data_IF_375852778753
#
_entry.id   IF_375852778753
#
_cell.length_a   1.000
_cell.length_b   1.000
_cell.length_c   1.000
_cell.angle_alpha   90.00
_cell.angle_beta   90.00
_cell.angle_gamma   90.00
#
_symmetry.space_group_name_H-M   'P 1'
#
loop_
_entity.id
_entity.type
_entity.pdbx_description
1 polymer ?
#
# COMPACT_ATOMS: atom_id res chain seq x y z
N UNK A 1 -14.34 -10.76 4.89
CA UNK A 1 -13.56 -11.38 4.41
C UNK A 1 -13.35 -12.68 4.92
N UNK A 2 -13.81 -13.93 4.50
CA UNK A 2 -13.64 -15.18 5.05
C UNK A 2 -12.18 -15.87 4.92
N UNK A 3 -10.99 -15.81 6.02
CA UNK A 3 -9.93 -15.90 5.58
C UNK A 3 -9.94 -17.39 5.05
N UNK A 4 -9.07 -17.25 4.24
CA UNK A 4 -8.68 -18.60 3.56
C UNK A 4 -8.21 -18.88 4.80
N UNK A 5 -8.66 -20.31 5.29
CA UNK A 5 -8.16 -20.88 6.54
C UNK A 5 -7.41 -22.35 5.65
N UNK A 6 -6.48 -21.83 5.10
CA UNK A 6 -5.85 -23.15 4.17
C UNK A 6 -4.68 -22.50 4.95
N UNK A 7 -3.59 -23.58 5.51
CA UNK A 7 -2.50 -23.75 6.05
C UNK A 7 -1.35 -23.31 4.90
N UNK A 8 -1.38 -23.43 3.74
CA UNK A 8 -0.45 -23.33 2.35
C UNK A 8 -0.17 -21.42 2.38
N UNK A 9 -1.23 -20.48 2.38
CA UNK A 9 -1.44 -19.07 2.55
C UNK A 9 -0.93 -19.04 3.19
N UNK A 10 -0.06 -19.11 4.20
CA UNK A 10 1.17 -18.33 5.08
C UNK A 10 2.31 -18.70 4.46
N UNK A 11 2.60 -19.49 3.16
CA UNK A 11 3.78 -19.60 2.36
C UNK A 11 4.16 -18.20 1.21
N UNK A 12 3.13 -17.19 1.24
CA UNK A 12 3.50 -16.11 0.72
C UNK A 12 4.15 -15.33 1.83
N UNK A 13 3.63 -14.87 2.81
CA UNK A 13 4.55 -13.86 3.88
C UNK A 13 5.47 -14.68 4.20
N UNK A 14 5.30 -16.03 4.28
CA UNK A 14 7.08 -16.85 4.82
C UNK A 14 8.30 -16.87 3.70
N UNK A 15 7.74 -16.83 2.07
CA UNK A 15 8.69 -16.14 1.17
C UNK A 15 8.99 -15.13 0.82
N UNK A 16 8.53 -14.35 1.60
CA UNK A 16 8.20 -12.94 1.22
C UNK A 16 9.30 -12.33 2.66
N UNK A 17 9.70 -13.14 3.34
CA UNK A 17 10.54 -13.08 4.87
C UNK A 17 11.88 -13.39 4.19
N UNK A 18 11.50 -14.47 3.84
CA UNK A 18 12.87 -15.22 2.91
C UNK A 18 13.62 -14.37 2.10
N UNK A 19 12.75 -13.64 1.45
CA UNK A 19 13.26 -12.80 0.33
C UNK A 19 14.22 -11.75 0.91
N UNK A 20 13.43 -11.09 1.89
CA UNK A 20 14.18 -10.27 2.64
C UNK A 20 15.46 -10.19 3.25
N UNK A 21 15.30 -11.74 3.95
CA UNK A 21 16.57 -12.17 4.55
C UNK A 21 17.38 -12.62 3.44
N UNK A 22 17.25 -13.07 2.48
CA UNK A 22 18.55 -13.11 1.61
C UNK A 22 19.13 -11.94 1.04
N UNK A 23 18.02 -11.09 1.04
CA UNK A 23 18.93 -10.11 0.55
C UNK A 23 19.66 -9.20 1.34
N UNK A 24 19.74 -9.42 2.41
CA UNK A 24 20.49 -8.67 4.02
C UNK A 24 21.41 -9.14 4.03
N UNK A 25 21.51 -10.89 3.82
CA UNK A 25 22.39 -11.69 4.04
C UNK A 25 23.64 -11.29 2.64
N UNK A 26 23.04 -10.28 1.84
CA UNK A 26 24.16 -10.66 0.83
C UNK A 26 24.51 -11.86 -0.55
N UNK A 27 22.80 -12.48 -0.55
CA UNK A 27 23.26 -13.75 -1.53
C UNK A 27 22.57 -13.33 -2.68
N UNK A 28 23.18 -14.14 -3.63
CA UNK A 28 23.33 -13.82 -5.06
C UNK A 28 22.02 -13.42 -5.18
N UNK A 29 21.31 -12.02 -6.17
CA UNK A 29 20.19 -11.59 -6.00
C UNK A 29 19.28 -12.32 -6.72
N UNK A 30 19.41 -13.64 -7.70
CA UNK A 30 18.57 -14.34 -8.41
C UNK A 30 17.55 -15.44 -6.63
N UNK A 31 18.37 -15.53 -6.04
CA UNK A 31 18.04 -15.97 -4.69
C UNK A 31 16.99 -15.16 -3.83
N UNK A 32 17.33 -14.59 -3.32
CA UNK A 32 16.06 -13.35 -2.91
C UNK A 32 14.97 -13.06 -3.95
N UNK A 33 15.22 -12.69 -5.42
CA UNK A 33 14.40 -12.53 -6.30
C UNK A 33 13.51 -13.47 -6.83
N UNK A 34 13.57 -15.03 -6.88
CA UNK A 34 13.06 -16.45 -6.67
C UNK A 34 12.06 -16.03 -5.61
N UNK A 35 12.63 -15.57 -4.21
CA UNK A 35 11.52 -16.08 -2.93
C UNK A 35 10.65 -14.66 -3.21
N UNK A 36 10.48 -13.53 -3.43
CA UNK A 36 10.05 -12.69 -4.21
C UNK A 36 8.72 -12.46 -5.38
N UNK A 37 9.16 -13.29 -5.92
CA UNK A 37 8.48 -14.10 -7.08
C UNK A 37 7.79 -14.82 -6.57
N UNK A 38 8.02 -15.66 -5.93
CA UNK A 38 7.26 -17.25 -5.33
C UNK A 38 5.97 -16.82 -4.26
N UNK A 39 6.69 -15.33 -3.67
CA UNK A 39 5.54 -15.19 -2.26
C UNK A 39 4.54 -14.61 -3.06
N UNK A 40 4.22 -13.41 -4.49
CA UNK A 40 3.66 -13.39 -5.47
C UNK A 40 2.61 -14.11 -6.12
N UNK A 41 3.56 -15.37 -6.72
CA UNK A 41 2.83 -16.25 -7.15
C UNK A 41 1.89 -17.35 -6.20
N UNK A 42 2.11 -17.42 -5.06
CA UNK A 42 1.06 -17.57 -3.75
C UNK A 42 0.15 -16.86 -3.68
N UNK A 43 0.49 -15.42 -3.62
CA UNK A 43 -0.34 -14.42 -3.60
C UNK A 43 -1.81 -14.69 -5.15
N UNK A 44 -1.20 -14.66 -6.27
CA UNK A 44 -2.08 -15.42 -6.90
C UNK A 44 -2.77 -16.48 -6.93
N UNK A 45 -2.16 -17.51 -6.43
CA UNK A 45 -3.00 -18.91 -6.43
C UNK A 45 -4.03 -17.95 -5.12
N UNK A 46 -3.61 -17.66 -3.85
CA UNK A 46 -4.64 -16.98 -3.24
C UNK A 46 -5.51 -16.64 -3.89
N UNK A 47 -5.66 -15.52 -4.75
CA UNK A 47 -6.92 -14.57 -5.52
C UNK A 47 -7.08 -15.61 -6.92
N UNK A 48 -6.55 -16.38 -7.13
CA UNK A 48 -7.29 -17.71 -7.98
C UNK A 48 -8.42 -18.34 -7.26
N UNK A 49 -8.14 -18.92 -5.93
CA UNK A 49 -8.80 -19.23 -5.11
C UNK A 49 -10.15 -18.74 -4.71
N UNK A 50 -9.86 -17.76 -4.13
CA UNK A 50 -10.82 -16.95 -3.96
C UNK A 50 -12.07 -16.28 -4.94
N UNK A 51 -11.96 -15.96 -6.47
CA UNK A 51 -12.70 -15.95 -7.37
C UNK A 51 -12.89 -16.85 -8.17
N UNK A 52 -12.31 -18.47 -7.84
CA UNK A 52 -13.23 -19.33 -7.97
C UNK A 52 -14.66 -19.97 -7.33
N UNK A 53 -13.44 -20.24 -5.68
CA UNK A 53 -14.63 -20.77 -4.99
C UNK A 53 -15.63 -19.71 -3.92
N UNK A 54 -15.20 -18.13 -4.35
CA UNK A 54 -16.18 -17.73 -2.84
C UNK A 54 -16.72 -16.28 -3.89
N UNK A 55 -16.08 -15.38 -4.46
CA UNK A 55 -16.29 -14.07 -5.14
C UNK A 55 -15.75 -13.92 -6.34
N UNK A 56 -16.70 -14.18 -7.49
CA UNK A 56 -16.15 -13.82 -8.69
C UNK A 56 -15.91 -12.63 -8.84
N UNK A 57 -15.22 -11.77 -8.31
CA UNK A 57 -15.89 -9.95 -8.94
C UNK A 57 -14.26 -9.26 -8.97
N UNK A 58 -14.74 -8.11 -9.99
CA UNK A 58 -13.48 -7.36 -11.00
C UNK A 58 -12.77 -6.99 -9.96
N UNK A 59 -12.82 -6.47 -8.68
CA UNK A 59 -11.62 -6.33 -7.44
C UNK A 59 -11.02 -7.78 -7.65
N UNK A 60 -11.24 -8.53 -7.47
CA UNK A 60 -10.26 -9.54 -7.37
C UNK A 60 -9.17 -9.69 -8.50
N UNK A 61 -9.96 -9.79 -9.94
CA UNK A 61 -9.09 -9.73 -11.04
C UNK A 61 -8.27 -8.24 -11.05
N UNK A 62 -8.72 -7.18 -10.03
CA UNK A 62 -7.77 -5.88 -10.69
C UNK A 62 -6.48 -5.95 -9.48
N UNK A 63 -6.79 -6.89 -8.47
CA UNK A 63 -5.58 -7.61 -6.97
C UNK A 63 -4.64 -8.24 -8.04
N UNK A 64 -5.37 -9.22 -8.93
CA UNK A 64 -4.39 -10.38 -9.47
C UNK A 64 -3.41 -9.70 -10.52
N UNK A 65 -3.74 -8.57 -11.57
CA UNK A 65 -3.18 -8.24 -12.21
C UNK A 65 -1.82 -7.06 -11.59
N UNK A 66 -2.29 -7.09 -10.72
CA UNK A 66 -1.33 -6.05 -9.43
C UNK A 66 -0.32 -7.83 -8.76
N UNK A 67 -0.76 -8.57 -8.79
CA UNK A 67 0.41 -9.93 -8.63
C UNK A 67 1.50 -9.98 -9.89
N UNK A 68 0.76 -9.79 -11.53
CA UNK A 68 1.73 -9.57 -12.44
C UNK A 68 2.60 -8.63 -12.27
N UNK A 69 2.29 -7.72 -11.79
CA UNK A 69 3.31 -6.76 -11.67
C UNK A 69 4.69 -6.98 -10.50
N UNK A 70 3.94 -7.47 -9.37
CA UNK A 70 4.92 -8.08 -8.98
C UNK A 70 5.79 -9.13 -9.08
N UNK A 71 5.16 -9.86 -9.59
CA UNK A 71 5.84 -11.08 -10.00
C UNK A 71 7.32 -10.26 -11.49
N UNK A 72 6.67 -9.62 -12.13
CA UNK A 72 7.47 -8.66 -13.11
C UNK A 72 8.81 -8.32 -12.52
N UNK A 73 8.06 -7.44 -11.54
CA UNK A 73 9.31 -6.61 -10.60
C UNK A 73 10.13 -7.28 -9.95
N UNK A 74 10.22 -8.56 -9.44
CA UNK A 74 10.95 -9.46 -9.06
C UNK A 74 12.26 -9.85 -10.04
N UNK A 75 11.46 -10.90 -11.09
CA UNK A 75 12.42 -10.44 -12.47
C UNK A 75 13.01 -9.39 -13.56
N UNK A 76 12.46 -8.70 -13.36
CA UNK A 76 12.95 -7.32 -14.11
C UNK A 76 14.27 -6.73 -12.83
N UNK A 77 14.29 -7.18 -11.65
CA UNK A 77 15.07 -6.99 -10.57
C UNK A 77 16.27 -8.17 -10.91
N UNK A 78 16.00 -9.52 -10.59
CA UNK A 78 16.78 -10.67 -11.46
C UNK A 78 17.92 -10.61 -12.20
N UNK A 79 16.96 -9.86 -13.43
CA UNK A 79 17.59 -9.90 -14.74
C UNK A 79 18.48 -8.40 -14.80
N UNK A 80 18.47 -7.28 -14.73
CA UNK A 80 18.66 -5.83 -14.49
C UNK A 80 20.11 -5.76 -13.65
N UNK A 81 19.59 -5.89 -12.22
CA UNK A 81 20.21 -6.00 -10.83
C UNK A 81 19.79 -4.40 -10.88
N UNK A 82 19.22 -3.60 -11.17
CA UNK A 82 18.63 -2.41 -10.43
C UNK A 82 17.19 -2.05 -10.52
N UNK A 83 17.18 -1.74 -9.23
CA UNK A 83 15.59 -1.57 -8.26
C UNK A 83 15.18 -0.63 -9.47
N UNK A 84 15.72 0.43 -9.45
CA UNK A 84 15.07 1.15 -10.74
C UNK A 84 14.13 0.93 -11.85
N UNK A 85 14.80 0.01 -12.34
CA UNK A 85 13.87 -0.85 -13.47
C UNK A 85 12.88 -1.33 -13.02
N UNK A 86 12.77 -2.57 -11.75
CA UNK A 86 11.32 -2.76 -11.06
C UNK A 86 10.77 -2.26 -10.93
N UNK A 87 11.12 -0.84 -10.17
CA UNK A 87 10.46 0.33 -9.43
C UNK A 87 8.83 0.75 -10.09
N UNK A 88 8.88 0.84 -11.48
CA UNK A 88 7.37 1.04 -12.18
C UNK A 88 6.47 -0.41 -12.02
N UNK A 89 6.86 -1.79 -12.16
CA UNK A 89 6.42 -2.79 -11.69
C UNK A 89 5.82 -3.26 -10.54
N UNK A 90 6.47 -2.74 -9.46
CA UNK A 90 6.32 -2.61 -8.32
C UNK A 90 5.22 -1.71 -8.39
N UNK A 91 5.31 -0.63 -8.71
CA UNK A 91 4.36 0.86 -8.48
C UNK A 91 3.21 0.03 -8.65
N UNK A 92 3.04 -0.76 -9.98
CA UNK A 92 1.50 -1.47 -10.96
C UNK A 92 1.16 -2.87 -9.44
N UNK A 93 2.14 -3.04 -9.08
CA UNK A 93 1.60 -3.87 -8.08
C UNK A 93 0.85 -3.50 -6.80
N UNK A 94 1.47 -2.05 -6.13
CA UNK A 94 0.73 -1.72 -4.87
C UNK A 94 -0.04 -1.23 -5.19
N UNK A 95 -0.48 -0.03 -6.82
CA UNK A 95 -1.50 0.56 -7.25
C UNK A 95 -2.84 -0.55 -7.28
N UNK A 96 -2.45 -1.35 -8.03
CA UNK A 96 -3.59 -2.21 -8.17
C UNK A 96 -4.08 -3.41 -6.94
N UNK A 97 -3.34 -3.60 -6.21
CA UNK A 97 -3.43 -3.98 -5.47
C UNK A 97 -4.82 -3.49 -3.98
N UNK A 98 -4.01 -1.94 -3.77
CA UNK A 98 -4.53 -1.22 -2.75
C UNK A 98 -6.36 -0.90 -3.75
N UNK A 99 -6.19 -0.21 -4.85
CA UNK A 99 -7.48 0.03 -5.19
C UNK A 99 -8.29 -1.25 -5.56
N UNK A 100 -7.78 -2.30 -6.01
CA UNK A 100 -8.69 -3.43 -5.92
C UNK A 100 -9.32 -3.93 -4.34
N UNK A 101 -8.47 -3.36 -3.43
CA UNK A 101 -9.16 -3.66 -1.85
C UNK A 101 -9.93 -2.54 -2.10
N UNK A 102 -10.04 -1.40 -2.04
CA UNK A 102 -11.14 0.10 -1.84
C UNK A 102 -12.17 -0.78 -2.73
N UNK A 103 -11.88 -1.37 -3.82
CA UNK A 103 -13.25 -1.35 -4.96
C UNK A 103 -14.32 -2.31 -4.03
N UNK A 104 -13.54 -3.56 -3.42
CA UNK A 104 -14.10 -4.37 -2.59
C UNK A 104 -14.60 -3.92 -1.38
N UNK A 105 -13.52 -2.72 -0.26
CA UNK A 105 -14.48 -2.44 0.52
C UNK A 105 -15.43 -1.23 0.32
N UNK A 106 -15.44 -0.77 -1.11
CA UNK A 106 -16.35 0.21 -1.26
C UNK A 106 -17.58 -0.58 -2.07
N UNK A 107 -17.65 -1.40 -1.84
CA UNK A 107 -19.20 -1.96 -3.15
C UNK A 107 -20.01 -1.46 -2.56
N UNK A 108 -20.34 -1.47 -1.62
CA UNK A 108 -21.49 -1.23 -0.67
C UNK A 108 -21.68 0.27 -0.70
N UNK A 109 -20.65 1.47 -1.31
CA UNK A 109 -20.98 2.81 -1.41
C UNK A 109 -20.66 3.25 -2.58
N UNK A 110 -20.48 3.07 -3.75
CA UNK A 110 -19.99 2.98 -4.84
C UNK A 110 -21.28 3.07 -5.50
N UNK A 111 -22.06 3.51 -5.91
CA UNK A 111 -23.26 3.60 -6.90
C UNK A 111 -22.92 3.24 -8.12
N UNK A 112 -23.06 1.88 -8.23
CA UNK A 112 -23.52 1.25 -9.58
C UNK A 112 -21.69 0.45 -10.18
N UNK A 113 -22.25 -0.53 -11.63
CA UNK A 113 -21.60 -1.48 -11.71
C UNK A 113 -20.49 -0.24 -12.74
N UNK A 114 -21.01 0.64 -13.19
CA UNK A 114 -20.04 1.51 -13.79
C UNK A 114 -18.75 2.35 -13.37
N UNK A 115 -18.79 2.40 -11.84
CA UNK A 115 -17.92 2.92 -10.99
C UNK A 115 -16.58 2.36 -10.57
N UNK A 116 -17.18 1.16 -10.31
CA UNK A 116 -15.61 0.20 -10.24
C UNK A 116 -15.41 -0.05 -11.91
N UNK A 117 -16.09 -0.28 -12.33
CA UNK A 117 -15.53 -1.08 -14.48
C UNK A 117 -14.63 0.55 -14.55
N UNK A 118 -15.29 1.41 -14.18
CA UNK A 118 -14.18 2.94 -14.55
C UNK A 118 -12.79 2.79 -13.90
N UNK A 119 -12.33 2.20 -12.41
CA UNK A 119 -11.16 2.19 -11.66
C UNK A 119 -10.56 0.84 -12.59
N UNK A 120 -11.68 -0.02 -12.42
CA UNK A 120 -10.88 -1.20 -12.94
C UNK A 120 -10.15 -1.09 -14.67
N UNK A 121 -10.68 -0.34 -15.51
CA UNK A 121 -10.41 0.05 -16.35
C UNK A 121 -8.64 0.76 -16.89
N UNK A 122 -8.99 1.43 -15.66
CA UNK A 122 -7.68 2.78 -15.12
C UNK A 122 -6.33 1.58 -14.59
N UNK A 123 -6.57 1.22 -14.00
CA UNK A 123 -5.56 -0.01 -13.82
C UNK A 123 -5.88 -0.92 -14.39
N UNK A 124 -6.17 -1.33 -15.41
CA UNK A 124 -5.75 -2.19 -16.79
C UNK A 124 -4.85 -1.15 -17.69
N UNK A 125 -5.51 -0.16 -18.10
CA UNK A 125 -4.60 0.58 -18.67
C UNK A 125 -3.21 1.26 -18.06
N UNK A 126 -2.74 1.46 -16.98
CA UNK A 126 -1.84 1.27 -15.78
C UNK A 126 -0.90 -0.09 -16.32
N UNK A 127 -1.57 -1.24 -16.64
CA UNK A 127 -0.71 -2.48 -16.82
C UNK A 127 -0.36 -2.17 -17.71
N UNK A 128 -1.23 -1.75 -19.25
CA UNK A 128 -0.64 -1.93 -20.36
C UNK A 128 0.60 -0.70 -20.56
N UNK A 129 0.67 0.51 -19.77
CA UNK A 129 1.55 1.64 -20.18
C UNK A 129 2.59 0.50 -18.88
N UNK A 130 2.53 -0.21 -17.99
CA UNK A 130 3.74 -1.25 -17.96
C UNK A 130 4.14 -1.98 -18.77
N UNK A 131 3.74 -2.74 -19.57
CA UNK A 131 4.11 -3.32 -20.90
C UNK A 131 4.73 -2.62 -21.53
N UNK A 132 4.20 -0.94 -21.78
CA UNK A 132 4.85 -0.37 -23.05
C UNK A 132 6.06 0.40 -22.35
N UNK A 133 6.35 0.54 -20.98
CA UNK A 133 7.21 0.48 -20.19
C UNK A 133 8.63 -0.33 -20.60
N UNK A 134 8.16 -1.83 -20.24
CA UNK A 134 9.39 -2.26 -20.46
C UNK A 134 9.70 -2.75 -22.34
N UNK A 135 8.80 -2.24 -22.89
CA UNK A 135 9.33 -2.31 -24.39
C UNK A 135 10.04 -0.61 -24.64
N UNK A 136 9.66 0.49 -24.23
CA UNK A 136 9.89 2.00 -24.57
C UNK A 136 9.76 2.61 -23.23
N UNK A 137 11.22 2.20 -22.45
CA UNK A 137 10.80 3.09 -20.68
C UNK A 137 10.63 4.71 -21.23
N UNK A 138 10.74 5.57 -22.12
CA UNK A 138 10.93 6.80 -22.20
C UNK A 138 9.11 6.94 -22.06
N UNK A 139 8.45 6.55 -22.99
CA UNK A 139 7.12 6.62 -23.54
C UNK A 139 6.14 6.16 -21.92
N UNK A 140 6.56 4.70 -21.73
CA UNK A 140 6.13 4.25 -20.79
C UNK A 140 5.70 4.81 -19.33
N UNK A 141 7.76 5.15 -18.76
CA UNK A 141 6.81 6.20 -17.62
C UNK A 141 6.03 7.40 -17.79
N UNK A 142 6.15 8.05 -18.86
CA UNK A 142 4.78 8.72 -19.31
C UNK A 142 3.54 8.75 -19.27
N UNK A 143 3.23 7.43 -19.92
CA UNK A 143 2.13 6.90 -19.59
C UNK A 143 1.85 6.63 -18.60
N UNK A 144 2.50 5.85 -17.65
CA UNK A 144 2.28 5.01 -16.44
C UNK A 144 1.77 6.34 -15.74
N UNK A 145 2.60 7.72 -15.63
CA UNK A 145 2.66 8.65 -15.11
C UNK A 145 0.97 9.40 -14.87
N UNK A 146 0.69 9.39 -16.32
CA UNK A 146 -0.51 9.85 -17.11
C UNK A 146 -2.16 8.94 -15.97
N UNK A 147 -1.94 7.74 -16.27
CA UNK A 147 -2.66 6.74 -15.76
C UNK A 147 -2.59 6.62 -14.22
N UNK A 148 -1.63 6.93 -13.66
CA UNK A 148 -1.50 6.90 -11.67
C UNK A 148 -2.19 8.05 -11.35
N UNK A 149 -2.03 9.22 -12.38
CA UNK A 149 -3.05 10.79 -11.82
C UNK A 149 -4.02 10.18 -12.48
N UNK A 150 -4.71 9.79 -13.23
CA UNK A 150 -5.99 9.48 -13.49
C UNK A 150 -6.38 8.49 -12.43
N UNK A 151 -5.89 6.82 -12.28
CA UNK A 151 -6.52 6.23 -10.75
C UNK A 151 -6.34 7.37 -9.68
N UNK A 152 -5.56 8.12 -9.27
CA UNK A 152 -5.84 8.54 -7.90
C UNK A 152 -6.90 9.84 -8.12
N UNK A 153 -7.09 10.33 -8.95
CA UNK A 153 -8.11 11.33 -9.43
C UNK A 153 -9.53 10.51 -9.44
N UNK A 154 -9.31 9.39 -9.78
CA UNK A 154 -10.79 8.71 -9.80
C UNK A 154 -11.05 7.87 -8.63
N UNK A 155 -9.89 7.18 -7.99
CA UNK A 155 -10.02 6.75 -6.50
C UNK A 155 -11.03 7.90 -5.64
N UNK A 156 -10.35 9.43 -5.76
CA UNK A 156 -10.82 9.92 -4.59
C UNK A 156 -11.89 10.63 -5.15
N UNK A 157 -12.82 10.45 -6.35
CA UNK A 157 -13.74 10.97 -6.97
C UNK A 157 -14.88 9.95 -6.30
N UNK A 158 -14.81 8.93 -6.30
CA UNK A 158 -15.26 7.37 -5.86
C UNK A 158 -15.32 7.19 -4.69
N UNK A 159 -14.88 7.33 -3.62
CA UNK A 159 -14.56 6.92 -2.57
C UNK A 159 -15.02 7.31 -1.61
N UNK A 160 -15.96 6.59 -0.39
CA UNK A 160 -16.77 7.57 0.82
C UNK A 160 -15.79 8.38 1.46
N UNK A 161 -14.32 8.00 1.54
CA UNK A 161 -13.53 9.10 1.95
C UNK A 161 -13.71 10.42 1.49
N UNK A 162 -14.23 10.88 1.24
CA UNK A 162 -14.44 12.06 0.66
C UNK A 162 -15.58 13.18 1.49
N UNK A 163 -16.12 11.77 1.40
CA UNK A 163 -17.29 12.75 2.79
C UNK A 163 -17.18 12.57 4.11
N UNK A 164 -16.55 11.22 4.38
CA UNK A 164 -16.09 10.87 5.84
C UNK A 164 -15.32 11.58 6.39
N UNK A 165 -14.20 12.63 5.94
CA UNK A 165 -13.16 13.85 6.03
C UNK A 165 -14.16 14.67 6.94
N UNK A 166 -15.56 14.64 6.78
CA UNK A 166 -16.24 15.74 7.60
C UNK A 166 -17.18 14.83 8.73
N UNK A 167 -16.73 13.83 9.22
CA UNK A 167 -17.19 12.57 10.33
C UNK A 167 -16.38 13.19 11.69
N UNK A 168 -15.98 12.15 12.52
CA UNK A 168 -15.80 12.16 13.50
C UNK A 168 -15.11 10.97 13.51
N UNK A 169 -13.98 10.98 14.81
CA UNK A 169 -13.38 10.03 14.96
C UNK A 169 -12.57 9.14 14.18
N UNK A 170 -12.58 7.75 14.20
CA UNK A 170 -12.21 6.89 12.96
C UNK A 170 -12.71 7.04 11.73
N UNK A 171 -13.73 7.13 10.88
CA UNK A 171 -13.54 7.43 10.03
C UNK A 171 -12.69 8.94 9.22
N UNK A 172 -13.29 9.71 10.20
CA UNK A 172 -12.13 10.97 9.78
C UNK A 172 -10.99 10.39 9.25
N UNK A 173 -10.48 10.12 10.76
CA UNK A 173 -8.69 10.03 10.58
C UNK A 173 -8.56 8.65 9.00
N UNK A 174 -9.61 7.84 8.56
CA UNK A 174 -9.34 6.87 7.68
C UNK A 174 -9.26 8.13 6.60
N UNK A 175 -10.59 8.56 6.10
CA UNK A 175 -10.42 9.74 5.30
C UNK A 175 -8.97 10.72 4.79
N UNK A 176 -8.52 10.91 5.99
CA UNK A 176 -8.21 12.28 5.92
C UNK A 176 -6.64 11.46 5.15
N UNK A 177 -6.11 10.13 5.75
CA UNK A 177 -5.05 9.49 5.45
C UNK A 177 -5.21 8.68 3.87
N UNK A 178 -6.60 8.62 3.83
CA UNK A 178 -6.11 8.09 2.41
C UNK A 178 -6.95 9.32 1.35
N UNK A 179 -7.28 10.43 1.66
CA UNK A 179 -7.26 11.18 0.57
C UNK A 179 -5.78 11.83 0.45
N UNK A 180 -4.76 12.22 1.91
CA UNK A 180 -3.33 12.54 0.93
C UNK A 180 -3.25 11.21 0.55
N UNK A 181 -3.22 10.03 0.78
CA UNK A 181 -2.38 9.30 0.01
C UNK A 181 -2.60 9.24 -1.50
N UNK A 182 -4.10 9.05 -1.66
CA UNK A 182 -4.14 9.62 -3.37
C UNK A 182 -3.50 10.86 -3.68
N UNK A 183 -3.49 11.89 -3.35
CA UNK A 183 -2.63 13.44 -3.56
C UNK A 183 -1.36 12.80 -3.54
N UNK A 184 -0.56 11.71 -3.13
CA UNK A 184 0.96 11.19 -2.82
C UNK A 184 0.91 10.32 -4.01
N UNK A 185 -0.08 9.76 -4.36
CA UNK A 185 0.09 9.13 -5.61
C UNK A 185 -0.08 9.87 -7.25
N UNK A 186 -0.90 10.21 -7.09
CA UNK A 186 -1.08 11.89 -8.21
C UNK A 186 0.12 12.49 -8.50
N UNK A 187 1.06 12.70 -7.34
CA UNK A 187 2.12 13.34 -7.43
C UNK A 187 3.17 12.72 -7.97
N UNK A 188 3.09 11.86 -7.53
CA UNK A 188 4.61 10.56 -8.17
C UNK A 188 4.03 10.42 -9.31
N UNK A 189 2.82 10.34 -10.28
CA UNK A 189 2.27 9.78 -11.14
C UNK A 189 2.85 11.95 -12.17
N UNK A 190 2.26 12.39 -11.51
CA UNK A 190 3.00 13.97 -12.48
C UNK A 190 4.34 13.85 -12.06
N UNK A 191 5.29 13.58 -11.08
CA UNK A 191 6.95 13.62 -11.51
C UNK A 191 6.96 12.56 -12.79
N UNK A 192 6.11 10.98 -13.16
CA UNK A 192 6.59 10.16 -14.14
C UNK A 192 6.20 10.92 -15.29
N UNK A 193 5.30 11.66 -15.75
CA UNK A 193 4.74 12.02 -16.61
C UNK A 193 5.79 13.20 -16.77
N UNK A 194 6.22 14.33 -16.08
CA UNK A 194 6.89 15.25 -16.90
C UNK A 194 8.55 14.76 -16.77
N UNK A 195 9.26 14.20 -16.05
CA UNK A 195 10.68 13.78 -15.96
C UNK A 195 10.75 12.83 -16.91
N UNK A 196 9.70 11.30 -16.43
CA UNK A 196 10.12 10.32 -17.45
C UNK A 196 10.92 9.49 -16.49
N UNK A 197 11.68 8.92 -17.75
CA UNK A 197 12.62 7.65 -17.01
C UNK A 197 13.80 8.15 -16.31
N UNK A 198 14.03 8.85 -15.92
CA UNK A 198 14.98 9.79 -14.66
C UNK A 198 15.14 8.60 -13.96
N UNK A 199 16.23 7.53 -13.51
CA UNK A 199 16.58 6.78 -13.15
C UNK A 199 17.55 7.35 -11.62
N UNK A 200 17.99 8.68 -11.78
CA UNK A 200 19.17 9.06 -10.99
C UNK A 200 19.29 10.25 -9.88
N UNK A 201 17.99 10.97 -10.68
CA UNK A 201 17.98 12.50 -9.78
C UNK A 201 17.02 12.46 -9.20
N UNK A 202 16.40 13.84 -8.63
CA UNK A 202 15.73 14.35 -7.90
C UNK A 202 14.40 13.21 -8.23
N UNK A 203 13.56 13.66 -9.50
CA UNK A 203 12.33 13.24 -10.05
C UNK A 203 11.98 11.37 -9.58
N UNK A 204 13.45 10.67 -9.68
CA UNK A 204 13.06 9.02 -8.95
C UNK A 204 13.02 9.27 -7.85
N UNK A 205 13.40 9.79 -6.72
CA UNK A 205 13.39 9.50 -5.71
C UNK A 205 12.19 10.17 -5.17
N UNK A 206 11.45 11.30 -5.68
CA UNK A 206 10.31 11.98 -5.45
C UNK A 206 9.60 11.24 -5.61
N UNK A 207 9.41 10.28 -6.97
CA UNK A 207 8.68 9.72 -7.40
C UNK A 207 8.10 8.55 -6.59
N UNK A 208 9.17 7.99 -6.20
CA UNK A 208 9.11 6.56 -5.57
C UNK A 208 8.78 6.48 -3.75
N UNK A 209 9.42 8.26 -3.64
CA UNK A 209 9.04 8.13 -1.85
C UNK A 209 7.07 8.40 -1.80
N UNK A 210 6.54 9.68 -2.86
CA UNK A 210 5.67 9.75 -3.13
C UNK A 210 4.59 8.48 -3.14
N UNK A 211 4.78 7.42 -3.76
CA UNK A 211 4.24 6.21 -3.91
C UNK A 211 4.58 4.92 -2.89
N UNK A 212 5.22 5.14 -2.29
CA UNK A 212 5.59 4.08 -1.23
C UNK A 212 5.46 4.74 -0.08
N UNK A 213 6.07 5.47 -0.07
CA UNK A 213 5.23 6.49 1.81
C UNK A 213 4.31 7.36 1.57
N UNK A 214 4.11 8.22 0.58
CA UNK A 214 3.30 9.06 0.79
C UNK A 214 1.78 7.83 0.21
N UNK A 215 1.76 7.31 -0.61
CA UNK A 215 0.45 6.55 -0.79
C UNK A 215 0.43 5.45 -0.07
N UNK A 216 1.05 4.24 0.00
CA UNK A 216 0.86 2.96 0.36
C UNK A 216 0.99 3.10 1.82
N UNK A 217 2.21 3.67 2.42
CA UNK A 217 1.94 3.53 3.98
C UNK A 217 0.83 4.80 4.62
N UNK A 218 0.37 5.37 4.05
CA UNK A 218 -0.59 6.18 4.01
C UNK A 218 -1.94 5.41 4.42
N UNK A 219 -2.59 4.80 3.32
CA UNK A 219 -3.68 3.43 3.40
C UNK A 219 -3.20 2.28 4.06
N UNK A 220 -2.08 2.17 5.15
CA UNK A 220 -1.73 0.84 5.80
C UNK A 220 -2.22 1.66 7.05
N UNK A 221 -1.61 3.15 7.53
CA UNK A 221 -2.08 4.17 8.43
C UNK A 221 -3.58 4.02 8.39
N UNK A 222 -4.32 4.27 7.39
CA UNK A 222 -5.45 4.50 7.10
C UNK A 222 -6.45 3.04 7.42
N UNK A 223 -6.29 1.80 7.28
CA UNK A 223 -7.02 0.66 7.46
C UNK A 223 -6.11 -0.09 8.61
N UNK A 224 -5.13 0.32 9.37
CA UNK A 224 -4.26 -0.27 10.32
C UNK A 224 -5.47 -0.72 11.53
N UNK A 225 -6.22 -0.27 11.75
CA UNK A 225 -6.88 0.05 13.22
C UNK A 225 -8.07 -1.42 12.92
N UNK A 226 -8.49 -1.29 11.57
CA UNK A 226 -9.59 -2.12 11.06
C UNK A 226 -9.27 -3.39 10.85
N UNK A 227 -7.71 -3.23 9.76
CA UNK A 227 -7.35 -4.74 9.61
C UNK A 227 -6.58 -5.33 10.99
N UNK A 228 -5.91 -4.94 11.37
CA UNK A 228 -5.05 -5.17 12.52
C UNK A 228 -5.78 -5.85 13.52
N UNK A 229 -7.09 -5.55 13.65
CA UNK A 229 -7.83 -5.75 14.83
C UNK A 229 -8.45 -7.24 14.15
N UNK A 230 -9.06 -7.38 12.95
CA UNK A 230 -9.21 -8.51 12.82
C UNK A 230 -8.19 -9.89 12.39
N UNK A 231 -6.78 -9.18 12.29
CA UNK A 231 -6.12 -10.42 11.89
C UNK A 231 -5.22 -10.40 13.68
N UNK A 232 -4.87 -9.91 14.16
CA UNK A 232 -4.27 -10.15 15.94
C UNK A 232 -5.70 -10.58 16.50
N UNK A 233 -6.88 -10.47 16.58
CA UNK A 233 -7.62 -10.65 17.20
C UNK A 233 -7.76 -9.65 18.17
N UNK A 234 -7.00 -8.46 18.52
CA UNK A 234 -7.31 -7.46 19.53
C UNK A 234 -7.52 -6.32 18.96
N UNK A 235 -8.40 -5.69 19.65
CA UNK A 235 -8.55 -3.91 19.07
C UNK A 235 -7.55 -3.21 19.36
N UNK A 236 -7.64 -2.65 17.93
CA UNK A 236 -6.48 -1.40 18.02
C UNK A 236 -7.93 0.12 18.16
N UNK A 237 -7.96 0.34 19.16
CA UNK A 237 -8.97 1.69 19.15
C UNK A 237 -8.69 3.09 18.46
N UNK A 238 -9.45 3.68 18.16
CA UNK A 238 -9.30 5.07 17.51
C UNK A 238 -8.56 5.86 18.83
N UNK A 239 -7.84 6.80 18.48
CA UNK A 239 -7.26 7.51 19.44
C UNK A 239 -6.37 8.62 18.60
N UNK A 240 -6.79 9.81 19.29
CA UNK A 240 -5.97 11.47 18.59
C UNK A 240 -4.84 10.88 17.80
N UNK A 241 -4.06 10.51 18.99
CA UNK A 241 -2.71 10.21 19.05
C UNK A 241 -2.12 9.90 17.60
N UNK A 242 -2.99 9.01 17.19
CA UNK A 242 -3.08 8.07 15.56
C UNK A 242 -2.46 9.32 14.30
N UNK A 243 -2.94 10.58 15.00
CA UNK A 243 -2.39 12.09 14.04
C UNK A 243 -0.84 12.07 14.07
N UNK A 244 -0.39 12.08 15.21
CA UNK A 244 0.83 12.46 15.43
C UNK A 244 2.05 11.69 14.46
N UNK A 245 1.57 10.20 14.18
CA UNK A 245 2.72 9.45 12.56
C UNK A 245 2.33 9.42 11.60
N UNK A 246 0.82 10.20 11.65
CA UNK A 246 0.23 10.52 10.47
C UNK A 246 0.30 11.73 9.84
N UNK A 247 0.91 13.01 10.62
CA UNK A 247 1.87 14.68 10.28
C UNK A 247 3.16 14.23 10.31
N UNK A 248 3.80 13.24 11.08
CA UNK A 248 5.41 13.65 10.43
C UNK A 248 5.17 12.95 9.39
N UNK A 249 4.52 11.45 8.85
CA UNK A 249 4.62 11.19 7.37
C UNK A 249 4.95 12.12 6.61
N UNK A 250 3.72 12.70 6.32
CA UNK A 250 3.30 13.94 5.25
C UNK A 250 4.17 14.90 5.18
N UNK A 251 4.75 15.62 6.57
CA UNK A 251 5.39 16.35 6.53
C UNK A 251 7.12 16.17 6.53
N UNK A 252 7.44 15.51 6.54
CA UNK A 252 8.51 14.57 6.44
C UNK A 252 9.03 14.37 4.83
N UNK A 253 8.19 13.59 4.70
CA UNK A 253 7.88 13.61 2.78
C UNK A 253 7.99 14.80 2.50
N UNK A 254 7.00 15.85 2.47
CA UNK A 254 7.42 16.95 2.02
C UNK A 254 8.07 17.77 2.20
N UNK A 255 8.91 17.67 2.89
CA UNK A 255 10.21 18.05 3.56
C UNK A 255 11.36 17.61 2.72
N UNK A 256 11.44 16.38 2.80
CA UNK A 256 12.64 15.54 1.90
C UNK A 256 12.58 16.02 0.40
N UNK A 257 11.11 15.97 -0.33
CA UNK A 257 11.15 16.15 -1.69
C UNK A 257 11.41 17.43 -1.65
N UNK A 258 11.08 18.23 -0.52
CA UNK A 258 11.29 19.58 -1.27
C UNK A 258 12.77 19.89 -0.84
N UNK A 259 13.88 19.77 -0.43
CA UNK A 259 14.93 19.69 0.37
C UNK A 259 15.90 19.32 -0.76
N UNK A 260 15.05 18.15 -1.29
CA UNK A 260 15.97 17.64 -2.36
C UNK A 260 15.56 18.64 -3.76
N UNK A 261 14.63 18.56 -4.08
CA UNK A 261 14.58 19.87 -5.05
C UNK A 261 15.36 20.80 -5.27
N UNK A 262 15.80 21.41 -3.83
CA UNK A 262 16.67 22.74 -3.35
C UNK A 262 18.10 21.82 -3.36
N UNK A 263 18.16 21.29 -3.17
CA UNK A 263 19.53 20.28 -3.14
C UNK A 263 19.74 20.62 -1.39
N UNK A 264 19.12 20.54 -0.80
CA UNK A 264 19.92 21.21 1.20
C UNK A 264 20.24 19.51 1.84
N UNK A 265 20.97 19.23 1.31
CA UNK A 265 21.46 18.01 2.41
C UNK A 265 20.66 17.15 3.53
N UNK A 266 21.09 18.90 4.78
CA UNK A 266 20.19 18.49 5.87
C UNK A 266 18.83 18.25 6.10
N UNK A 267 18.12 19.08 5.66
CA UNK A 267 17.59 18.86 5.36
C UNK A 267 16.39 17.80 4.62
N UNK A 268 17.02 17.16 3.72
CA UNK A 268 16.78 16.02 2.73
C UNK A 268 16.97 15.03 3.70
N UNK A 269 17.94 14.53 4.85
CA UNK A 269 17.85 13.84 5.48
C UNK A 269 16.53 13.68 6.59
N UNK A 270 16.76 15.01 7.40
CA UNK A 270 15.58 15.48 8.33
C UNK A 270 14.53 15.12 8.11
N UNK A 271 13.75 14.98 6.49
CA UNK A 271 12.75 14.79 5.58
C UNK A 271 12.93 12.82 6.02
N UNK A 272 14.06 12.17 5.55
CA UNK A 272 13.74 11.20 5.41
C UNK A 272 13.49 10.29 6.87
N UNK A 273 14.45 10.97 8.15
CA UNK A 273 14.69 10.60 9.24
C UNK A 273 12.93 10.80 9.65
N UNK A 274 12.28 11.51 9.52
CA UNK A 274 10.84 12.31 9.94
C UNK A 274 10.17 10.95 9.09
N UNK A 275 9.93 10.47 8.34
CA UNK A 275 9.24 9.53 7.82
C UNK A 275 9.60 7.99 8.41
N UNK A 276 10.92 7.68 8.56
CA UNK A 276 11.21 6.71 9.24
C UNK A 276 10.31 6.44 10.35
N UNK A 277 10.80 7.92 11.34
CA UNK A 277 9.80 7.93 13.00
C UNK A 277 8.60 7.96 12.53
N UNK A 278 8.24 8.40 12.02
CA UNK A 278 6.70 8.16 11.70
C UNK A 278 6.23 6.66 11.78
N UNK A 279 6.83 6.01 11.18
CA UNK A 279 6.24 4.62 10.59
C UNK A 279 6.32 3.97 12.33
N UNK A 280 7.90 4.26 12.79
CA UNK A 280 7.79 3.46 14.47
C UNK A 280 7.25 3.95 15.68
N UNK A 281 6.67 5.76 15.62
CA UNK A 281 5.61 6.28 16.53
C UNK A 281 4.17 5.51 16.07
N UNK A 282 3.77 5.05 14.78
CA UNK A 282 2.76 4.85 14.48
C UNK A 282 2.49 2.97 14.94
N UNK A 283 3.78 2.44 15.16
CA UNK A 283 3.56 0.54 15.45
C UNK A 283 3.74 0.67 17.43
N UNK A 284 4.70 2.01 17.86
CA UNK A 284 4.40 2.15 19.07
C UNK A 284 3.76 2.48 19.57
N UNK A 285 2.65 3.57 18.87
CA UNK A 285 1.22 3.89 19.41
C UNK A 285 0.36 3.32 19.35
N UNK A 286 0.14 1.52 18.14
CA UNK A 286 -0.47 1.16 17.93
C UNK A 286 -0.71 -0.33 19.34
N UNK A 287 0.84 -0.53 19.70
CA UNK A 287 0.82 -1.23 20.77
C UNK A 287 0.55 -0.76 22.11
N UNK A 288 0.53 0.34 22.43
CA UNK A 288 0.19 1.06 23.91
C UNK A 288 -1.00 0.82 23.96
N UNK A 289 -1.73 1.45 22.35
CA UNK A 289 -3.82 1.34 22.65
C UNK A 289 -3.93 -0.33 22.58
N UNK A 290 -3.47 -0.91 21.95
CA UNK A 290 -3.90 -2.19 22.00
C UNK A 290 -3.56 -2.57 23.33
N UNK A 291 -3.12 -2.47 23.86
CA UNK A 291 -2.39 -3.01 25.82
C UNK A 291 -3.46 -2.09 26.46
N UNK A 292 -3.39 -1.18 26.40
CA UNK A 292 -4.14 0.05 27.52
C UNK A 292 -5.60 -0.77 27.15
N UNK A 293 -6.73 -1.54 25.61
CA UNK A 293 -7.34 -1.45 25.65
C UNK A 293 -7.65 -2.93 25.99
N UNK A 294 -6.62 -3.55 25.80
CA UNK A 294 -6.80 -5.35 26.52
C UNK A 294 -7.00 -4.94 28.18
N UNK A 295 -6.27 -3.79 29.05
CA UNK A 295 -6.19 -4.04 30.42
C UNK A 295 -7.85 -3.73 30.66
N UNK A 296 -8.01 -2.82 30.06
CA UNK A 296 -9.74 -2.37 30.80
C UNK A 296 -10.67 -3.81 30.16
N UNK A 297 -10.34 -4.29 29.68
CA UNK A 297 -11.43 -4.97 29.10
C UNK A 297 -11.58 -6.43 29.84
N UNK A 298 -9.95 -6.92 30.30
CA UNK A 298 -10.11 -7.42 31.44
C UNK A 298 -10.85 -6.98 32.77
N UNK A 299 -10.99 -6.00 33.34
CA UNK A 299 -11.43 -5.88 34.17
C UNK A 299 -12.90 -4.92 34.31
N UNK A 300 -13.17 -4.91 33.16
CA UNK A 300 -14.94 -4.97 33.23
C UNK A 300 -15.13 -6.58 33.02
N UNK A 301 -14.65 -7.08 33.29
CA UNK A 301 -15.33 -8.68 32.92
C UNK A 301 -15.76 -9.53 34.50
N UNK A 302 -17.33 -9.65 34.21
CA UNK A 302 -17.62 -9.92 35.63
C UNK A 302 -16.99 -11.13 36.04
N UNK A 303 -16.52 -11.43 37.66
CA UNK A 303 -15.91 -12.43 37.69
C UNK A 303 -17.35 -13.14 37.82
N UNK A 304 -17.40 -14.99 37.14
CA UNK A 304 -18.18 -15.80 37.27
C UNK A 304 -17.75 -16.16 38.89
N UNK A 305 -18.84 -16.26 39.84
CA UNK A 305 -18.70 -16.67 40.73
C UNK A 305 -18.72 -18.28 40.66
N UNK A 306 -17.96 -19.00 41.06
CA UNK A 306 -18.12 -20.18 41.09
C UNK A 306 -19.09 -20.47 42.00
N UNK A 307 -20.62 -21.19 41.42
CA UNK A 307 -21.20 -21.70 42.52
C UNK A 307 -21.10 -23.22 42.56
N UNK A 308 -20.18 -23.25 43.36
CA UNK A 308 -20.57 -24.74 44.22
C UNK A 308 -21.62 -24.96 44.54
N UNK A 309 -22.52 -25.91 44.06
CA UNK A 309 -23.41 -26.51 44.42
C UNK A 309 -22.65 -28.15 44.71
#
# INVERSE_FOLDING_TARGET
MGXVRTSWAWAGPAFHVLGVVTLLAGLPRAVPAAAFAASFLVLGAIYTEIYRHRQPMLAVLVQAVGVLGGVSAAVQWATTGGFAAAMPLAVLYAVATILGERMELARLTMSGARAGGSLAALVLALAAAAVLFLANPAIGYRVMGLTLVACAARAAQLDVAKNLVRSTGLPRYTAIAMLAGYGWLALGGVFWLAFGPDVTGFAYDASIHAVFLGFVISMIFAHAPTILTSVIRRKLPYHPALYVPLILLHLGLALRIYADLRQYAGAYQSGGLATILAVLVFLVTGIILTWKEARHGDRTRPQRTATTA
#
